data_IF_301839951376
#
_entry.id   IF_301839951376
#
_cell.length_a   1.000
_cell.length_b   1.000
_cell.length_c   1.000
_cell.angle_alpha   90.00
_cell.angle_beta   90.00
_cell.angle_gamma   90.00
#
_symmetry.space_group_name_H-M   'P 1'
#
loop_
_entity.id
_entity.type
_entity.pdbx_description
1 polymer ?
#
# COMPACT_ATOMS: atom_id res chain seq x y z
N UNK A 1 -14.76 -16.16 -19.94
CA UNK A 1 -15.66 -15.12 -18.41
C UNK A 1 -14.67 -16.28 -17.52
N UNK A 2 -13.53 -15.13 -17.27
CA UNK A 2 -13.00 -15.43 -16.35
C UNK A 2 -13.35 -14.93 -14.71
N UNK A 3 -13.06 -16.21 -13.84
CA UNK A 3 -13.92 -16.32 -12.55
C UNK A 3 -13.63 -15.21 -11.79
N UNK A 4 -14.16 -14.18 -11.62
CA UNK A 4 -13.45 -12.52 -10.56
C UNK A 4 -13.44 -12.94 -9.52
N UNK A 5 -13.59 -14.29 -8.94
CA UNK A 5 -13.82 -14.46 -7.46
C UNK A 5 -12.43 -15.63 -6.81
N UNK A 6 -11.30 -15.71 -8.50
CA UNK A 6 -10.76 -16.43 -7.81
C UNK A 6 -9.47 -15.67 -8.04
N UNK A 7 -8.95 -14.52 -8.27
CA UNK A 7 -8.21 -13.50 -8.02
C UNK A 7 -7.58 -13.47 -6.68
N UNK A 8 -8.48 -13.07 -5.44
CA UNK A 8 -8.24 -12.43 -4.71
C UNK A 8 -7.59 -13.94 -3.51
N UNK A 9 -8.18 -15.30 -3.86
CA UNK A 9 -7.56 -16.34 -3.24
C UNK A 9 -5.87 -16.42 -3.53
N UNK A 10 -5.91 -16.55 -5.08
CA UNK A 10 -4.10 -17.08 -5.81
C UNK A 10 -3.26 -15.49 -5.53
N UNK A 11 -3.80 -14.54 -5.06
CA UNK A 11 -3.13 -13.75 -4.27
C UNK A 11 -2.67 -13.48 -2.74
N UNK A 12 -3.95 -14.18 -2.23
CA UNK A 12 -3.53 -14.36 -0.30
C UNK A 12 -2.76 -15.49 -0.57
N UNK A 13 -2.54 -17.10 -1.49
CA UNK A 13 -1.51 -18.19 -1.81
C UNK A 13 -0.37 -17.75 -1.95
N UNK A 14 0.09 -17.10 -2.81
CA UNK A 14 1.58 -16.55 -3.31
C UNK A 14 2.36 -15.46 -2.12
N UNK A 15 1.68 -14.53 -1.77
CA UNK A 15 1.99 -13.90 -0.91
C UNK A 15 2.44 -14.91 0.97
N UNK A 16 1.29 -15.52 1.14
CA UNK A 16 1.66 -16.67 2.03
C UNK A 16 2.74 -17.27 1.85
N UNK A 17 2.82 -18.00 0.84
CA UNK A 17 4.09 -19.01 0.41
C UNK A 17 5.57 -18.31 -0.05
N UNK A 18 5.53 -17.00 -0.03
CA UNK A 18 6.91 -16.01 -0.87
C UNK A 18 7.19 -14.75 0.23
N UNK A 19 6.00 -14.92 0.88
CA UNK A 19 6.68 -13.61 2.17
C UNK A 19 7.88 -13.60 2.06
N UNK A 20 8.65 -14.05 3.00
CA UNK A 20 10.36 -13.84 2.69
C UNK A 20 10.75 -13.91 1.45
N UNK A 21 10.62 -14.23 0.33
CA UNK A 21 11.28 -13.93 -0.69
C UNK A 21 11.02 -12.77 -1.24
N UNK A 22 9.61 -11.82 -0.72
CA UNK A 22 9.54 -10.54 -1.07
C UNK A 22 9.91 -9.42 0.09
N UNK A 23 10.06 -9.83 1.15
CA UNK A 23 10.93 -9.13 2.11
C UNK A 23 12.43 -9.00 1.59
N UNK A 24 12.99 -9.90 1.50
CA UNK A 24 14.60 -10.25 0.89
C UNK A 24 14.73 -9.16 -0.37
N UNK A 25 13.75 -9.09 -1.40
CA UNK A 25 13.41 -8.42 -2.30
C UNK A 25 13.73 -6.55 -1.85
N UNK A 26 12.79 -6.17 -0.52
CA UNK A 26 13.38 -4.91 -0.31
C UNK A 26 14.42 -4.64 0.37
N UNK A 27 15.25 -6.04 0.97
CA UNK A 27 16.70 -5.91 1.98
C UNK A 27 17.62 -5.10 1.48
N UNK A 28 17.50 -5.41 0.08
CA UNK A 28 18.70 -5.15 -0.30
C UNK A 28 19.04 -3.25 -0.77
N UNK A 29 19.28 -2.59 0.31
CA UNK A 29 19.59 -1.30 0.31
C UNK A 29 20.85 -0.58 -0.35
N UNK A 30 21.49 -1.90 -1.20
CA UNK A 30 22.79 -1.21 -2.07
C UNK A 30 22.63 0.16 -2.89
N UNK A 31 23.39 0.39 -3.03
CA UNK A 31 23.29 1.90 -4.08
C UNK A 31 22.60 1.46 -5.46
N UNK A 32 23.10 0.45 -5.85
CA UNK A 32 22.75 -0.62 -6.97
C UNK A 32 20.55 -0.55 -7.18
N UNK A 33 20.44 -1.41 -6.05
CA UNK A 33 19.20 -1.16 -5.97
C UNK A 33 18.31 0.25 -6.12
N UNK A 34 18.69 1.36 -4.87
CA UNK A 34 18.35 2.58 -5.51
C UNK A 34 18.30 3.36 -6.47
N UNK A 35 19.13 2.50 -7.52
CA UNK A 35 19.37 3.01 -8.72
C UNK A 35 18.20 2.44 -9.87
N UNK A 36 18.49 1.00 -9.63
CA UNK A 36 17.36 0.15 -9.95
C UNK A 36 16.02 0.46 -9.82
N UNK A 37 15.19 0.59 -8.60
CA UNK A 37 14.13 0.34 -8.24
C UNK A 37 13.68 1.83 -7.53
N UNK A 38 13.92 2.94 -8.31
CA UNK A 38 13.72 4.39 -7.87
C UNK A 38 12.68 4.77 -7.32
N UNK A 39 11.65 3.72 -7.69
CA UNK A 39 10.26 3.62 -7.43
C UNK A 39 9.68 3.38 -5.79
N UNK A 40 10.51 2.50 -5.19
CA UNK A 40 10.32 1.96 -3.91
C UNK A 40 10.48 3.11 -2.55
N UNK A 41 11.81 3.72 -2.94
CA UNK A 41 12.29 4.85 -2.59
C UNK A 41 11.62 6.07 -2.33
N UNK A 42 11.01 6.48 -3.66
CA UNK A 42 10.06 7.43 -3.47
C UNK A 42 8.26 7.22 -3.00
N UNK A 43 7.75 6.16 -3.09
CA UNK A 43 6.83 5.54 -2.18
C UNK A 43 6.82 5.64 -0.87
N UNK A 44 7.82 5.10 -0.31
CA UNK A 44 8.49 5.41 1.59
C UNK A 44 8.39 7.01 1.44
N UNK A 45 9.69 7.54 0.28
CA UNK A 45 9.43 9.03 0.82
C UNK A 45 8.17 9.93 0.89
N UNK A 46 7.13 9.59 -0.02
CA UNK A 46 5.74 10.16 0.43
C UNK A 46 5.24 9.57 1.65
N UNK A 47 5.10 8.73 1.69
CA UNK A 47 4.64 7.97 3.18
C UNK A 47 4.92 8.89 4.08
N UNK A 48 6.19 9.10 4.48
CA UNK A 48 7.14 9.55 5.46
C UNK A 48 7.19 10.83 5.26
N UNK A 49 6.77 11.65 4.25
CA UNK A 49 6.83 13.66 3.88
C UNK A 49 5.24 13.46 4.34
N UNK A 50 4.62 12.82 4.24
CA UNK A 50 3.18 12.78 4.42
C UNK A 50 2.96 12.77 5.61
N UNK A 51 2.73 12.01 6.72
CA UNK A 51 2.91 11.55 8.35
C UNK A 51 3.97 12.78 9.11
N UNK A 52 5.30 13.19 8.65
CA UNK A 52 5.60 13.96 9.28
C UNK A 52 4.98 15.57 9.12
N UNK A 53 4.30 15.59 7.83
CA UNK A 53 3.78 16.84 7.98
C UNK A 53 1.93 16.99 9.09
N UNK A 54 1.92 15.84 9.67
CA UNK A 54 0.95 16.07 10.93
C UNK A 54 1.16 15.75 11.94
N UNK A 55 1.20 16.39 13.15
CA UNK A 55 1.37 16.16 14.74
C UNK A 55 0.82 14.70 15.44
N UNK A 56 1.78 14.15 15.37
CA UNK A 56 1.68 12.62 16.31
C UNK A 56 0.25 11.94 15.81
N UNK A 57 0.59 11.77 13.98
CA UNK A 57 -0.79 11.03 13.92
C UNK A 57 -1.21 9.46 14.09
N UNK A 58 -2.34 9.28 13.97
CA UNK A 58 -2.52 7.97 13.79
C UNK A 58 -2.46 7.30 12.34
N UNK A 59 -1.55 6.28 12.16
CA UNK A 59 -0.97 5.98 10.44
C UNK A 59 -1.87 4.68 10.95
N UNK A 60 -3.16 4.21 9.66
CA UNK A 60 -3.88 2.73 9.51
C UNK A 60 -2.98 2.82 7.74
N UNK A 61 -2.20 1.20 8.20
CA UNK A 61 -1.24 0.84 6.54
C UNK A 61 -1.99 0.22 6.37
N UNK A 62 -2.32 0.16 5.06
CA UNK A 62 -3.61 -1.66 4.29
C UNK A 62 -2.86 -2.22 3.31
N UNK A 63 -2.73 -3.45 3.63
CA UNK A 63 -1.71 -4.41 3.17
C UNK A 63 -0.51 -3.91 3.44
N UNK A 64 0.24 -3.86 4.86
CA UNK A 64 1.12 -3.37 5.18
C UNK A 64 2.53 -4.68 5.07
N UNK A 65 2.58 -5.79 4.75
CA UNK A 65 3.15 -6.59 4.45
C UNK A 65 3.68 -6.57 5.86
N UNK A 66 5.75 -6.75 5.58
CA UNK A 66 6.76 -7.42 6.55
C UNK A 66 7.00 -5.34 7.25
N UNK A 67 5.80 -5.21 7.23
CA UNK A 67 5.94 -3.42 8.06
C UNK A 67 7.19 -2.58 7.91
N UNK A 68 7.53 -2.92 6.75
CA UNK A 68 8.68 -2.29 6.20
C UNK A 68 8.48 -0.45 6.28
N UNK A 69 7.59 -0.17 5.83
CA UNK A 69 6.48 1.32 5.50
C UNK A 69 6.61 1.73 7.10
N UNK A 70 5.69 1.18 7.38
CA UNK A 70 5.56 0.91 9.05
C UNK A 70 6.44 1.56 10.24
N UNK A 71 7.48 0.68 10.17
CA UNK A 71 9.28 1.47 10.55
C UNK A 71 9.59 3.15 10.47
N UNK A 72 9.30 3.40 9.05
CA UNK A 72 10.34 4.79 8.82
C UNK A 72 8.65 5.75 9.39
N UNK A 73 7.64 5.15 9.13
CA UNK A 73 6.89 5.94 9.97
C UNK A 73 6.24 6.29 11.02
N UNK A 74 6.69 5.31 11.75
CA UNK A 74 6.48 5.54 13.33
C UNK A 74 8.30 5.96 13.62
N UNK A 75 9.08 6.12 13.00
CA UNK A 75 10.54 6.67 13.20
C UNK A 75 9.91 8.31 12.79
N UNK A 76 9.08 8.82 12.06
CA UNK A 76 8.94 9.73 11.37
C UNK A 76 8.00 10.86 12.22
N UNK A 77 7.64 10.16 13.25
CA UNK A 77 6.59 10.49 14.45
C UNK A 77 5.15 10.46 14.57
N UNK A 78 4.86 9.31 13.69
CA UNK A 78 3.58 8.48 13.81
C UNK A 78 2.96 8.46 15.39
N UNK A 79 2.54 8.64 16.05
CA UNK A 79 1.73 8.30 17.49
C UNK A 79 1.48 6.76 17.67
N UNK A 80 0.53 6.29 16.63
CA UNK A 80 0.04 4.98 16.72
C UNK A 80 -0.16 4.38 15.14
N UNK A 81 0.44 3.51 15.04
CA UNK A 81 0.42 2.65 13.87
C UNK A 81 -0.53 1.38 14.02
N UNK A 82 -1.35 1.28 13.04
CA UNK A 82 -2.47 0.17 12.48
C UNK A 82 -2.21 -0.36 11.34
N UNK A 83 -1.33 -1.41 11.77
CA UNK A 83 -0.78 -2.44 9.83
C UNK A 83 -2.17 -3.21 10.15
N UNK A 84 -2.28 -3.71 8.64
CA UNK A 84 -3.69 -4.76 8.67
C UNK A 84 -2.86 -5.43 6.94
N UNK A 85 -2.87 -6.77 7.38
CA UNK A 85 -2.76 -7.42 5.96
C UNK A 85 -3.09 -9.06 6.46
N UNK A 86 -3.79 -9.56 5.17
CA UNK A 86 -4.60 -11.23 5.10
C UNK A 86 -3.21 -12.11 4.85
N UNK A 87 -1.94 -11.78 5.21
CA UNK A 87 -0.84 -12.67 5.64
C UNK A 87 -0.08 -12.87 6.54
N UNK A 88 -0.92 -13.83 7.50
CA UNK A 88 0.01 -14.46 8.69
C UNK A 88 1.55 -14.12 8.98
N UNK A 89 2.11 -14.94 7.72
CA UNK A 89 3.86 -14.77 7.46
C UNK A 89 4.34 -13.47 7.26
N UNK A 90 3.37 -12.74 6.69
CA UNK A 90 3.95 -11.16 6.28
C UNK A 90 3.72 -10.22 7.68
N UNK A 91 2.94 -10.45 8.80
CA UNK A 91 2.51 -9.90 10.07
C UNK A 91 3.25 -10.39 10.98
N UNK A 92 3.87 -11.35 11.07
CA UNK A 92 4.81 -12.57 12.08
C UNK A 92 6.54 -11.20 11.22
N UNK A 93 6.77 -11.16 10.44
CA UNK A 93 8.05 -10.41 9.67
C UNK A 93 7.73 -8.86 10.31
N UNK A 94 6.47 -8.70 9.85
CA UNK A 94 6.25 -6.83 10.58
C UNK A 94 6.08 -6.96 11.78
N UNK A 95 6.08 -7.88 12.87
CA UNK A 95 5.79 -8.26 14.15
C UNK A 95 7.09 -7.82 14.76
N UNK A 96 8.46 -8.82 14.59
CA UNK A 96 9.93 -8.52 14.28
C UNK A 96 10.30 -7.41 14.35
N UNK A 97 10.19 -7.06 13.30
CA UNK A 97 10.86 -6.00 12.60
C UNK A 97 10.11 -4.61 13.68
N UNK A 98 8.81 -4.37 14.08
CA UNK A 98 8.55 -2.99 14.02
C UNK A 98 8.68 -3.34 16.32
N UNK A 99 8.87 -4.62 16.24
CA UNK A 99 9.21 -4.76 17.88
C UNK A 99 9.20 -3.58 18.46
N UNK A 100 10.31 -3.16 18.99
CA UNK A 100 10.82 -1.75 19.03
C UNK A 100 9.97 -0.84 19.54
N UNK A 101 8.54 -0.63 18.75
CA UNK A 101 7.73 0.08 18.47
C UNK A 101 6.07 -0.54 19.56
N UNK A 102 6.47 -1.74 19.86
CA UNK A 102 5.57 -2.57 20.00
C UNK A 102 4.29 -1.99 20.92
N UNK A 103 4.72 -0.09 22.26
CA UNK A 103 3.27 0.02 22.86
C UNK A 103 2.82 0.72 21.94
N UNK A 104 3.59 0.96 20.68
CA UNK A 104 2.62 2.30 19.53
C UNK A 104 2.41 1.86 18.50
N UNK A 105 2.27 0.43 18.48
CA UNK A 105 1.89 -0.66 16.81
C UNK A 105 0.66 -1.65 17.41
N UNK A 106 -0.24 -1.54 16.48
CA UNK A 106 -1.20 -2.91 16.44
C UNK A 106 -0.88 -3.94 15.00
N UNK A 107 -0.80 -5.04 14.68
CA UNK A 107 -0.64 -5.36 13.72
C UNK A 107 -2.06 -6.56 13.83
N UNK A 108 -2.83 -6.64 12.56
CA UNK A 108 -3.82 -7.46 12.04
C UNK A 108 -3.61 -7.95 10.97
N UNK A 109 -4.18 -9.73 11.61
CA UNK A 109 -4.13 -10.42 10.32
C UNK A 109 -5.52 -10.98 9.78
N UNK A 110 -5.54 -9.85 8.44
CA UNK A 110 -7.34 -9.46 8.86
C UNK A 110 -7.77 -9.35 6.98
N UNK A 111 -8.84 -9.47 6.38
CA UNK A 111 -9.38 -8.44 5.19
C UNK A 111 -9.25 -7.16 5.84
N UNK A 112 -8.68 -6.29 5.04
CA UNK A 112 -9.16 -4.66 5.13
C UNK A 112 -10.75 -4.68 5.23
N UNK A 113 -11.30 -5.28 3.58
CA UNK A 113 -12.62 -4.52 3.59
C UNK A 113 -13.93 -5.32 4.78
N UNK A 114 -13.36 -6.42 5.79
CA UNK A 114 -13.57 -6.38 6.96
C UNK A 114 -13.09 -6.75 8.11
N UNK A 115 -11.75 -6.23 8.75
CA UNK A 115 -11.37 -6.08 9.76
C UNK A 115 -12.05 -4.67 10.41
N UNK A 116 -11.99 -4.85 11.85
CA UNK A 116 -12.34 -4.63 12.85
C UNK A 116 -11.35 -3.23 12.94
N UNK A 117 -11.39 -1.72 12.71
CA UNK A 117 -10.68 -0.81 12.59
C UNK A 117 -11.10 -0.01 13.29
N UNK A 118 -10.73 0.68 14.67
CA UNK A 118 -11.04 2.09 15.56
C UNK A 118 -10.20 3.23 14.66
N UNK A 119 -11.12 3.76 13.84
CA UNK A 119 -10.90 4.95 12.88
C UNK A 119 -10.96 6.22 14.12
N UNK A 120 -11.10 7.26 13.96
CA UNK A 120 -10.47 7.80 12.50
C UNK A 120 -8.79 7.90 12.45
N UNK A 121 -8.44 7.68 11.48
CA UNK A 121 -6.78 7.90 10.79
C UNK A 121 -6.37 9.05 10.51
N UNK A 122 -5.61 10.19 10.73
CA UNK A 122 -5.10 11.27 10.12
C UNK A 122 -4.49 10.62 8.90
N UNK A 123 -3.65 9.85 8.69
CA UNK A 123 -2.82 9.42 7.51
C UNK A 123 -3.74 8.00 7.35
N UNK A 124 -3.26 7.59 6.26
CA UNK A 124 -3.70 5.96 5.62
C UNK A 124 -3.15 5.58 4.40
N UNK A 125 -2.39 4.90 4.63
CA UNK A 125 -1.56 4.45 4.01
C UNK A 125 -1.93 3.21 2.71
N UNK A 126 -1.54 2.99 1.77
CA UNK A 126 -1.61 2.07 0.48
C UNK A 126 -1.04 1.77 -0.57
N UNK A 127 0.82 1.55 0.02
CA UNK A 127 1.64 0.75 -0.73
C UNK A 127 1.65 -0.14 -1.21
N UNK A 128 1.92 0.02 -2.49
CA UNK A 128 2.04 -1.61 -3.40
C UNK A 128 0.74 -2.51 -2.86
N UNK A 129 -0.15 -1.85 -2.72
CA UNK A 129 -1.38 -3.36 -2.72
C UNK A 129 -2.10 -2.88 -3.83
N UNK A 130 -2.81 -1.56 -4.53
CA UNK A 130 -3.77 -1.75 -5.51
C UNK A 130 -2.99 -2.17 -6.76
N UNK A 131 -1.68 -2.63 -7.30
CA UNK A 131 -1.32 -3.84 -8.08
C UNK A 131 -2.47 -4.67 -8.66
N UNK A 132 -2.88 -5.47 -6.85
CA UNK A 132 -3.36 -6.74 -6.84
C UNK A 132 -5.01 -6.59 -6.60
N UNK A 133 -5.34 -5.53 -6.75
CA UNK A 133 -7.00 -5.31 -6.57
C UNK A 133 -8.30 -5.44 -7.73
N UNK A 134 -9.07 -6.28 -7.72
CA UNK A 134 -9.92 -6.29 -8.58
C UNK A 134 -10.94 -5.54 -8.48
N UNK A 135 -11.44 -5.18 -7.35
CA UNK A 135 -12.30 -4.16 -7.05
C UNK A 135 -11.78 -2.74 -6.22
N UNK A 136 -11.12 -1.82 -6.72
CA UNK A 136 -10.52 -0.82 -6.12
C UNK A 136 -11.74 -0.01 -5.47
N UNK A 137 -12.22 0.20 -6.31
CA UNK A 137 -12.75 1.46 -5.56
C UNK A 137 -13.83 1.02 -4.15
N UNK A 138 -13.52 -0.11 -3.79
CA UNK A 138 -14.34 -0.20 -2.10
C UNK A 138 -13.92 -0.23 -1.45
N UNK A 139 -12.11 -0.37 -1.87
CA UNK A 139 -11.07 0.21 -0.72
C UNK A 139 -11.02 1.78 -0.38
N UNK A 140 -11.27 2.08 -1.82
CA UNK A 140 -10.89 3.72 -1.42
C UNK A 140 -12.51 4.65 -0.44
N UNK A 141 -13.45 3.89 -0.85
CA UNK A 141 -14.49 4.01 0.07
C UNK A 141 -14.75 3.89 1.35
N UNK A 142 -13.86 2.24 1.72
CA UNK A 142 -13.81 2.03 3.27
C UNK A 142 -12.36 3.37 3.68
N UNK A 143 -11.55 3.60 3.05
CA UNK A 143 -10.21 4.32 3.67
C UNK A 143 -11.28 5.78 3.67
N UNK A 144 -12.23 6.08 3.05
CA UNK A 144 -12.74 7.39 3.07
C UNK A 144 -13.20 7.62 4.43
N UNK A 145 -14.28 6.25 4.85
CA UNK A 145 -15.31 6.12 5.84
C UNK A 145 -14.26 6.14 7.26
N UNK A 146 -12.97 5.76 7.23
CA UNK A 146 -12.07 5.22 8.11
C UNK A 146 -10.67 6.60 8.52
N UNK A 147 -10.78 7.57 6.86
CA UNK A 147 -10.13 8.79 7.12
C UNK A 147 -10.22 9.93 8.43
N UNK A 148 -9.86 10.54 8.93
CA UNK A 148 -10.07 11.36 9.64
C UNK A 148 -10.48 13.04 8.73
N UNK A 149 -11.25 13.65 9.54
CA UNK A 149 -11.89 14.89 8.25
C UNK A 149 -10.23 16.01 8.57
N UNK A 150 -9.87 16.60 7.33
CA UNK A 150 -8.44 16.82 7.57
C UNK A 150 -6.97 15.97 7.22
N UNK A 151 -7.44 14.40 7.65
CA UNK A 151 -6.38 13.50 6.86
C UNK A 151 -6.53 13.04 5.46
N UNK A 152 -5.36 12.15 5.52
CA UNK A 152 -4.75 12.28 3.86
C UNK A 152 -4.46 10.58 3.85
N UNK A 153 -5.29 10.30 2.45
CA UNK A 153 -5.09 8.91 1.87
C UNK A 153 -3.98 8.78 1.01
N UNK A 154 -2.98 7.66 1.32
CA UNK A 154 -1.29 8.23 0.55
C UNK A 154 -1.59 6.66 -0.15
N UNK A 155 -1.58 6.61 -1.51
CA UNK A 155 -1.81 5.14 -2.25
C UNK A 155 -0.31 5.44 -3.47
N UNK A 156 0.11 4.29 -3.49
CA UNK A 156 0.67 3.91 -4.77
C UNK A 156 0.39 2.89 -6.28
N UNK A 157 -0.28 3.16 -7.34
CA UNK A 157 -0.41 3.14 -8.24
C UNK A 157 0.34 2.60 -9.48
N UNK A 158 0.65 1.37 -10.08
CA UNK A 158 0.82 0.78 -11.25
C UNK A 158 0.56 1.52 -12.48
N UNK A 159 1.62 1.49 -13.49
CA UNK A 159 1.11 1.90 -14.68
C UNK A 159 1.85 1.48 -15.70
N UNK A 160 0.82 1.40 -17.03
CA UNK A 160 1.42 0.47 -17.68
C UNK A 160 2.58 1.46 -18.73
N UNK A 161 3.86 0.29 -18.79
CA UNK A 161 4.88 0.82 -19.75
C UNK A 161 5.24 0.05 -20.38
N UNK A 162 5.06 0.85 -21.72
CA UNK A 162 5.48 0.23 -22.81
C UNK A 162 6.24 -1.15 -23.16
N UNK A 163 7.66 -0.29 -22.90
CA UNK A 163 8.81 -1.37 -22.16
C UNK A 163 8.80 -2.50 -21.14
N UNK A 164 8.42 -2.25 -20.41
CA UNK A 164 8.32 -2.83 -18.72
C UNK A 164 6.61 -3.86 -18.89
N UNK A 165 6.06 -3.01 -19.16
CA UNK A 165 4.70 -3.65 -19.24
C UNK A 165 4.29 -5.74 -19.37
N UNK A 166 4.79 -5.92 -21.04
CA UNK A 166 5.31 -7.30 -21.53
C UNK A 166 5.87 -7.89 -20.65
N UNK A 167 6.82 -7.70 -20.19
CA UNK A 167 7.58 -8.84 -19.24
C UNK A 167 6.74 -8.44 -17.94
N UNK A 168 6.30 -7.57 -17.05
CA UNK A 168 5.63 -7.30 -16.46
C UNK A 168 4.40 -8.60 -16.07
N UNK A 169 3.51 -8.58 -17.34
CA UNK A 169 2.62 -9.27 -17.19
C UNK A 169 3.10 -10.73 -17.16
N UNK A 170 3.43 -10.89 -18.70
CA UNK A 170 4.17 -12.66 -18.11
C UNK A 170 5.00 -12.95 -17.21
N UNK A 171 5.86 -12.27 -16.35
CA UNK A 171 5.99 -12.53 -15.10
C UNK A 171 5.21 -12.68 -14.12
N UNK A 172 4.32 -11.80 -14.09
CA UNK A 172 3.56 -11.72 -12.47
C UNK A 172 1.99 -12.86 -13.17
N UNK A 173 0.97 -12.64 -14.44
CA UNK A 173 0.32 -13.37 -14.79
C UNK A 173 0.49 -14.98 -15.37
N UNK A 174 1.69 -14.98 -15.92
CA UNK A 174 2.16 -15.87 -16.71
C UNK A 174 2.29 -17.19 -15.42
N UNK A 175 4.17 -17.02 -15.00
CA UNK A 175 4.91 -17.28 -14.63
C UNK A 175 4.31 -17.58 -13.04
N UNK A 176 3.45 -16.34 -12.61
CA UNK A 176 3.25 -15.83 -10.91
C UNK A 176 1.91 -16.19 -10.74
N UNK A 177 0.59 -16.62 -11.58
CA UNK A 177 -0.48 -17.06 -11.63
C UNK A 177 -1.52 -15.44 -10.93
N UNK A 178 -0.59 -14.59 -10.84
CA UNK A 178 -1.25 -13.48 -10.24
C UNK A 178 -1.85 -11.84 -11.20
N UNK A 179 -2.64 -11.83 -11.04
CA UNK A 179 -3.43 -10.93 -11.54
C UNK A 179 -3.20 -9.40 -11.44
N UNK A 180 -2.30 -8.57 -12.67
CA UNK A 180 -2.02 -7.15 -11.75
C UNK A 180 -2.99 -6.39 -12.72
N UNK A 181 -3.49 -5.38 -11.84
CA UNK A 181 -4.21 -3.93 -12.51
C UNK A 181 -2.95 -2.79 -12.99
N UNK A 182 -3.68 -1.96 -13.74
CA UNK A 182 -3.18 -0.45 -13.92
C UNK A 182 -3.69 0.40 -13.80
N UNK A 183 -3.76 1.60 -13.52
CA UNK A 183 -4.62 2.46 -13.79
C UNK A 183 -4.08 3.96 -14.53
N UNK A 184 -4.93 4.57 -15.17
CA UNK A 184 -4.63 5.75 -15.23
C UNK A 184 -4.88 6.77 -14.40
N UNK A 185 -3.89 8.03 -14.80
CA UNK A 185 -4.48 9.39 -13.74
C UNK A 185 -6.30 9.36 -13.96
N UNK A 186 -6.77 9.52 -14.47
CA UNK A 186 -8.25 10.04 -14.69
C UNK A 186 -8.67 9.26 -13.96
N UNK A 187 -8.96 7.52 -14.36
CA UNK A 187 -9.41 6.92 -13.04
C UNK A 187 -9.28 6.55 -11.48
N UNK A 188 -7.88 7.10 -11.48
CA UNK A 188 -7.53 7.45 -9.87
C UNK A 188 -8.13 8.94 -9.48
N UNK A 189 -8.10 10.00 -10.36
CA UNK A 189 -9.06 11.08 -9.68
C UNK A 189 -10.35 11.12 -9.83
N UNK A 190 -10.94 10.10 -10.46
CA UNK A 190 -12.63 9.48 -10.47
C UNK A 190 -12.44 8.79 -9.42
N UNK A 191 -11.43 7.93 -8.38
CA UNK A 191 -12.43 6.67 -8.12
C UNK A 191 -12.12 7.30 -6.46
N UNK A 192 -11.15 8.51 -6.46
CA UNK A 192 -10.68 8.67 -4.96
C UNK A 192 -11.85 9.68 -4.97
N UNK A 193 -11.87 10.49 -5.90
CA UNK A 193 -13.34 11.96 -5.78
C UNK A 193 -14.64 11.02 -5.73
N UNK A 194 -14.71 10.43 -6.42
CA UNK A 194 -16.05 9.66 -6.17
C UNK A 194 -16.45 8.55 -4.38
N UNK A 195 -15.28 8.54 -3.97
CA UNK A 195 -15.51 8.34 -2.60
C UNK A 195 -15.31 9.28 -1.79
N UNK A 196 -15.13 10.70 -1.99
CA UNK A 196 -15.30 12.10 -1.21
C UNK A 196 -14.07 12.76 -1.10
N UNK A 197 -12.99 12.08 -1.64
CA UNK A 197 -11.72 12.79 -1.26
C UNK A 197 -11.54 14.21 -2.34
N UNK A 198 -11.62 15.14 -1.54
CA UNK A 198 -11.12 15.98 -2.54
C UNK A 198 -9.68 17.06 -1.90
N UNK A 199 -8.58 17.75 -2.22
CA UNK A 199 -8.22 17.21 -3.13
C UNK A 199 -7.94 15.93 -3.57
N UNK A 200 -7.90 15.79 -4.58
CA UNK A 200 -7.14 14.12 -5.00
C UNK A 200 -5.82 14.56 -6.22
N UNK A 201 -4.58 14.34 -5.02
CA UNK A 201 -3.39 14.82 -6.22
C UNK A 201 -2.47 13.59 -6.68
N UNK A 202 -2.59 13.49 -7.98
CA UNK A 202 -2.08 12.02 -8.14
C UNK A 202 -0.69 13.10 -9.46
N UNK A 203 0.01 12.42 -8.14
CA UNK A 203 1.66 12.54 -9.00
C UNK A 203 2.05 11.43 -9.49
N UNK A 204 2.85 12.12 -11.16
CA UNK A 204 3.80 10.73 -12.06
C UNK A 204 5.15 11.44 -11.76
N UNK A 205 5.77 10.16 -10.91
CA UNK A 205 7.32 10.50 -10.61
C UNK A 205 7.95 9.32 -11.52
N UNK A 206 7.88 9.74 -13.07
CA UNK A 206 7.95 8.96 -14.04
C UNK A 206 8.11 7.97 -14.27
N UNK A 207 8.46 6.75 -14.53
CA UNK A 207 8.99 5.57 -15.05
C UNK A 207 8.19 4.58 -14.04
N UNK A 208 7.50 5.12 -12.76
CA UNK A 208 7.98 4.42 -11.59
C UNK A 208 6.20 3.89 -10.93
N UNK A 209 5.50 4.44 -11.81
CA UNK A 209 3.96 4.51 -12.03
C UNK A 209 3.34 5.53 -10.97
N UNK A 210 2.16 5.84 -10.22
CA UNK A 210 1.49 6.78 -9.74
C UNK A 210 1.96 6.51 -8.63
N UNK A 211 2.21 7.88 -7.90
CA UNK A 211 1.25 8.12 -6.55
C UNK A 211 0.06 9.28 -6.14
N UNK A 212 -0.20 9.12 -4.89
CA UNK A 212 -1.70 9.46 -4.81
C UNK A 212 -1.53 9.94 -3.24
N UNK A 213 -2.06 11.16 -3.15
CA UNK A 213 -2.80 12.10 -2.16
C UNK A 213 -3.98 12.72 -1.84
N UNK A 214 -4.38 11.59 -1.46
CA UNK A 214 -6.06 11.99 -1.49
C UNK A 214 -6.80 12.29 0.04
N UNK A 215 -7.67 14.02 0.14
CA UNK A 215 -7.66 14.33 1.85
C UNK A 215 -8.64 14.25 1.45
N UNK A 216 -9.23 13.92 3.03
CA UNK A 216 -10.44 14.49 3.13
C UNK A 216 -11.16 15.75 3.68
N UNK A 217 -12.17 16.31 2.97
CA UNK A 217 -12.74 17.77 3.57
C UNK A 217 -12.68 17.75 5.41
#
# INVERSE_FOLDING_TARGET
MHDSTAAPERVRTRFRERARQFDDLYEDERWLVRTLRPGLFRRRRLAVDTVAGYDQPRVLDVGCGSGRIGEFVLEAGAAHYVGVDFSEPMIDLARARLERFSERMELLVDDFLSARLDGPFEVILAVGLFDYLPEPHRFSRRMFELCAPAGCVVGSFPTWSWLKGPVRKVRYEWIGNCPIFNYSRRELELMFGASGFEPVQVLNPGRSGYLLRAYRP
#
